data_IF_604066749572
#
_entry.id   IF_604066749572
#
_cell.length_a   1.000
_cell.length_b   1.000
_cell.length_c   1.000
_cell.angle_alpha   90.00
_cell.angle_beta   90.00
_cell.angle_gamma   90.00
#
_symmetry.space_group_name_H-M   'P 1'
#
loop_
_entity.id
_entity.type
_entity.pdbx_description
1 polymer ?
#
# COMPACT_ATOMS: atom_id res chain seq x y z
N UNK A 1 31.07 24.01 75.21
CA UNK A 1 30.88 23.77 73.97
C UNK A 1 29.95 22.61 73.55
N UNK A 2 29.00 23.61 72.48
CA UNK A 2 27.87 22.31 72.04
C UNK A 2 28.47 21.33 70.69
N UNK A 3 27.52 20.54 70.79
CA UNK A 3 27.10 19.76 69.62
C UNK A 3 26.20 18.82 69.91
N UNK A 4 24.63 18.78 69.76
CA UNK A 4 23.78 18.88 68.83
C UNK A 4 23.55 16.62 68.67
N UNK A 5 22.77 16.49 69.53
CA UNK A 5 21.78 15.52 69.23
C UNK A 5 20.53 15.39 68.05
N UNK A 6 21.09 15.04 66.28
CA UNK A 6 20.40 15.09 65.25
C UNK A 6 19.55 13.54 65.44
N UNK A 7 18.25 13.32 65.35
CA UNK A 7 17.75 12.11 64.97
C UNK A 7 17.73 11.82 63.65
N UNK A 8 17.84 10.69 62.95
CA UNK A 8 17.38 10.48 61.59
C UNK A 8 15.52 10.24 61.24
N UNK A 9 15.82 10.76 60.55
CA UNK A 9 14.08 10.80 59.93
C UNK A 9 14.24 9.53 58.77
N UNK A 10 13.68 8.46 59.28
CA UNK A 10 13.46 7.72 57.82
C UNK A 10 12.23 8.04 57.16
N UNK A 11 12.66 8.40 56.09
CA UNK A 11 11.92 8.30 54.82
C UNK A 11 11.06 7.25 54.15
N UNK A 12 9.97 6.28 54.14
CA UNK A 12 9.45 5.96 53.45
C UNK A 12 9.69 6.18 52.15
N UNK A 13 10.38 5.29 50.88
CA UNK A 13 9.99 5.89 49.35
C UNK A 13 9.07 4.48 49.57
N UNK A 14 7.81 5.45 48.66
CA UNK A 14 6.61 4.25 48.01
C UNK A 14 7.41 3.68 46.70
N UNK A 15 6.98 2.58 46.20
CA UNK A 15 7.00 2.12 45.18
C UNK A 15 6.21 3.27 43.75
N UNK A 16 6.66 3.85 42.96
CA UNK A 16 6.24 4.10 41.61
C UNK A 16 6.26 3.16 41.12
N UNK A 17 4.39 3.17 40.79
CA UNK A 17 3.69 2.38 39.85
C UNK A 17 4.31 2.21 38.33
N UNK A 18 4.57 1.40 38.26
CA UNK A 18 5.10 1.02 36.68
C UNK A 18 3.91 1.69 35.68
N UNK A 19 3.85 2.03 34.65
CA UNK A 19 2.86 2.52 33.55
C UNK A 19 2.10 1.31 33.16
N UNK A 20 1.08 1.14 33.08
CA UNK A 20 -0.01 0.61 32.57
C UNK A 20 0.36 0.38 31.21
N UNK A 21 1.16 -1.12 30.70
CA UNK A 21 0.97 -1.32 29.40
C UNK A 21 -0.18 -0.65 28.04
N UNK A 22 -1.12 -0.55 28.49
CA UNK A 22 -2.41 -0.18 27.82
C UNK A 22 -2.79 1.11 27.57
N UNK A 23 -1.94 2.13 27.93
CA UNK A 23 -1.87 3.06 27.98
C UNK A 23 -1.14 4.11 26.61
N UNK A 24 -0.59 3.37 25.78
CA UNK A 24 -0.23 4.29 24.22
C UNK A 24 -1.18 4.03 23.28
N UNK A 25 -2.68 4.51 23.54
CA UNK A 25 -3.18 4.70 22.10
C UNK A 25 -2.90 5.46 21.11
N UNK A 26 -2.77 4.57 19.99
CA UNK A 26 -2.91 4.86 18.63
C UNK A 26 -2.29 6.50 18.09
N UNK A 27 -0.82 6.55 17.93
CA UNK A 27 -0.76 8.06 16.93
C UNK A 27 -0.60 7.60 15.66
N UNK A 28 -1.89 6.88 15.27
CA UNK A 28 -2.77 7.65 13.51
C UNK A 28 -3.33 8.73 13.58
N UNK A 29 -2.56 9.41 12.54
CA UNK A 29 -3.12 10.91 12.45
C UNK A 29 -5.29 10.95 12.56
N UNK A 30 -5.16 11.80 12.86
CA UNK A 30 -6.89 11.71 13.51
C UNK A 30 -7.59 12.00 11.57
N UNK A 31 -7.99 11.01 11.72
CA UNK A 31 -8.89 10.36 10.22
C UNK A 31 -9.84 11.86 10.06
N UNK A 32 -9.55 12.36 9.09
CA UNK A 32 -10.25 13.21 8.25
C UNK A 32 -11.67 12.74 8.18
N UNK A 33 -12.72 13.23 8.82
CA UNK A 33 -13.82 12.68 8.25
C UNK A 33 -14.20 12.47 6.99
N UNK A 34 -14.31 11.00 6.30
CA UNK A 34 -14.27 10.65 5.01
C UNK A 34 -16.11 11.12 4.14
N UNK A 35 -15.46 11.26 3.68
CA UNK A 35 -16.37 12.14 2.43
C UNK A 35 -16.94 11.34 0.77
N UNK A 36 -16.03 10.27 1.26
CA UNK A 36 -16.23 9.42 -0.11
C UNK A 36 -15.35 7.95 -0.16
N UNK A 37 -15.11 7.21 -1.44
CA UNK A 37 -14.55 6.01 -1.30
C UNK A 37 -13.07 6.27 -0.91
N UNK A 38 -12.40 5.50 0.32
CA UNK A 38 -11.24 5.00 0.78
C UNK A 38 -11.01 3.97 0.19
N UNK A 39 -9.46 3.74 -0.54
CA UNK A 39 -9.16 2.59 -0.81
C UNK A 39 -7.68 3.03 -0.33
N UNK A 40 -6.90 1.99 0.48
CA UNK A 40 -5.60 1.05 0.86
C UNK A 40 -4.95 0.58 0.03
N UNK A 41 -4.01 0.50 -0.51
CA UNK A 41 -2.52 -0.58 -0.99
C UNK A 41 -1.60 -0.63 -0.09
N UNK A 42 -1.43 -2.00 0.11
CA UNK A 42 -0.02 -2.22 0.99
C UNK A 42 0.89 -3.39 0.70
N UNK A 43 1.76 -3.42 0.55
CA UNK A 43 2.47 -4.89 0.70
C UNK A 43 2.83 -4.97 1.95
N UNK A 44 1.96 -6.43 2.28
CA UNK A 44 2.43 -6.86 3.97
C UNK A 44 3.23 -7.55 4.42
N UNK A 45 4.55 -8.13 3.09
CA UNK A 45 5.75 -8.94 3.12
C UNK A 45 5.19 -10.15 4.08
N UNK A 46 4.65 -10.79 4.00
CA UNK A 46 3.69 -11.76 4.79
C UNK A 46 2.48 -11.61 5.45
N UNK A 47 1.11 -11.62 5.23
CA UNK A 47 0.15 -11.07 5.83
C UNK A 47 -0.26 -11.34 7.48
N UNK A 48 0.24 -12.98 7.92
CA UNK A 48 0.63 -13.28 9.14
C UNK A 48 1.70 -12.89 9.76
N UNK A 49 2.39 -12.02 9.69
CA UNK A 49 3.79 -11.30 10.15
C UNK A 49 3.02 -10.37 10.19
N UNK A 50 2.69 -9.78 9.54
CA UNK A 50 1.89 -8.33 9.49
C UNK A 50 0.88 -8.12 10.77
N UNK A 51 0.13 -8.83 10.62
CA UNK A 51 -1.31 -9.31 11.70
C UNK A 51 -0.89 -9.03 13.24
N UNK A 52 0.33 -10.14 13.23
CA UNK A 52 0.93 -10.28 14.34
C UNK A 52 1.78 -8.83 14.79
N UNK A 53 1.88 -7.82 14.08
CA UNK A 53 2.85 -7.00 13.90
C UNK A 53 1.62 -6.14 14.24
N UNK A 54 0.43 -5.48 14.32
CA UNK A 54 -0.42 -4.54 14.79
C UNK A 54 -1.33 -4.12 13.50
N UNK A 55 -0.99 -4.76 12.33
CA UNK A 55 -2.03 -4.39 10.99
C UNK A 55 -3.32 -4.46 11.64
N UNK A 56 -3.77 -5.35 12.02
CA UNK A 56 -5.25 -5.43 12.27
C UNK A 56 -5.79 -4.21 12.97
N UNK A 57 -5.13 -3.57 14.17
CA UNK A 57 -5.31 -2.65 14.78
C UNK A 57 -5.43 -1.16 14.07
N UNK A 58 -4.34 -1.36 12.82
CA UNK A 58 -4.53 0.11 11.52
C UNK A 58 -5.99 -0.07 10.57
N UNK A 59 -6.07 -1.62 10.38
CA UNK A 59 -7.52 -1.28 9.78
C UNK A 59 -8.73 -1.48 10.16
N UNK A 60 -8.64 -1.69 11.23
CA UNK A 60 -9.86 -1.66 12.30
C UNK A 60 -10.37 0.01 12.57
N UNK A 61 -9.09 0.89 12.88
CA UNK A 61 -9.23 2.24 12.89
C UNK A 61 -9.58 3.44 11.48
N UNK A 62 -8.89 2.72 10.10
CA UNK A 62 -8.50 3.33 9.17
C UNK A 62 -9.62 3.24 8.34
N UNK A 63 -11.03 2.86 8.46
CA UNK A 63 -12.50 2.69 7.86
C UNK A 63 -12.12 2.98 6.37
N UNK A 64 -10.99 1.85 5.48
CA UNK A 64 -11.11 1.39 4.77
C UNK A 64 -12.22 0.75 4.14
N UNK A 65 -13.13 1.30 2.62
CA UNK A 65 -13.76 0.61 1.91
C UNK A 65 -13.31 -0.56 1.22
N UNK A 66 -12.23 -0.04 0.23
CA UNK A 66 -11.24 -1.59 -0.26
C UNK A 66 -9.57 -1.52 -0.14
N UNK A 67 -9.57 -2.61 0.55
CA UNK A 67 -8.26 -3.03 1.01
C UNK A 67 -7.58 -3.65 -0.26
N UNK A 68 -5.83 -3.22 -1.00
CA UNK A 68 -5.55 -4.14 -1.95
C UNK A 68 -4.29 -4.20 -1.09
N UNK A 69 -3.86 -5.81 -0.92
CA UNK A 69 -2.58 -6.59 -0.77
C UNK A 69 -1.71 -7.11 -1.33
N UNK A 70 -0.52 -6.72 -1.17
CA UNK A 70 0.59 -7.36 -2.17
C UNK A 70 1.47 -8.17 -1.06
N UNK A 71 1.85 -9.14 -1.55
CA UNK A 71 2.78 -10.13 -0.83
C UNK A 71 2.50 -10.56 0.71
N UNK A 72 0.99 -11.08 0.15
CA UNK A 72 0.21 -11.91 1.12
C UNK A 72 0.89 -12.81 1.82
N UNK A 73 1.76 -13.40 0.67
CA UNK A 73 2.25 -14.81 1.08
C UNK A 73 1.55 -15.94 1.86
N UNK A 74 0.18 -16.03 1.91
CA UNK A 74 -0.23 -17.09 2.43
C UNK A 74 -1.27 -18.08 1.80
N UNK A 75 -1.74 -19.09 1.78
CA UNK A 75 -2.53 -19.87 1.61
C UNK A 75 -3.79 -18.80 1.67
N UNK A 76 -5.28 -19.21 0.74
CA UNK A 76 -6.64 -18.17 0.93
C UNK A 76 -7.11 -18.50 2.05
N UNK A 77 -7.30 -19.47 2.52
CA UNK A 77 -7.81 -19.60 3.82
C UNK A 77 -7.77 -19.26 5.01
N UNK A 78 -6.13 -18.22 5.04
CA UNK A 78 -5.56 -17.81 5.95
C UNK A 78 -5.59 -16.10 6.06
N UNK A 79 -6.00 -16.08 4.55
CA UNK A 79 -6.33 -14.47 4.68
C UNK A 79 -7.94 -14.28 5.04
N UNK A 80 -8.57 -15.29 4.38
CA UNK A 80 -9.98 -15.35 4.88
C UNK A 80 -10.15 -15.35 6.59
N UNK A 81 -8.67 -16.36 7.10
CA UNK A 81 -9.37 -16.47 9.00
C UNK A 81 -8.81 -15.19 9.22
N UNK A 82 -7.62 -13.99 8.42
CA UNK A 82 -7.52 -12.88 9.39
C UNK A 82 -8.45 -11.76 9.11
N UNK A 83 -8.76 -11.48 7.56
CA UNK A 83 -9.55 -10.18 7.61
C UNK A 83 -11.13 -10.71 8.16
N UNK A 84 -11.85 -11.99 8.24
CA UNK A 84 -13.05 -11.92 8.55
C UNK A 84 -14.11 -12.07 7.50
N UNK A 85 -14.73 -12.89 8.58
CA UNK A 85 -16.13 -12.23 7.45
C UNK A 85 -17.06 -11.12 7.00
N UNK A 86 -16.57 -9.98 7.30
CA UNK A 86 -16.85 -8.71 7.43
C UNK A 86 -16.30 -7.89 5.90
N UNK A 87 -15.79 -9.06 5.27
CA UNK A 87 -14.64 -8.60 3.83
C UNK A 87 -15.39 -9.37 2.84
N UNK A 88 -15.55 -8.85 1.53
CA UNK A 88 -15.49 -9.77 0.27
C UNK A 88 -13.93 -9.56 -0.21
N UNK A 89 -13.31 -11.02 -0.03
CA UNK A 89 -12.17 -11.39 -0.44
C UNK A 89 -11.47 -11.83 -1.79
N UNK A 90 -11.31 -10.85 -3.30
CA UNK A 90 -10.49 -12.10 -4.11
C UNK A 90 -9.18 -12.26 -4.29
N UNK A 91 -8.45 -12.87 -3.83
CA UNK A 91 -7.09 -13.28 -3.62
C UNK A 91 -6.44 -14.24 -5.28
N UNK A 92 -4.99 -14.17 -5.37
CA UNK A 92 -4.37 -14.72 -6.35
C UNK A 92 -3.10 -15.48 -5.52
N UNK A 93 -3.54 -16.45 -4.75
CA UNK A 93 -2.34 -16.91 -4.61
C UNK A 93 -1.12 -17.83 -5.19
N UNK A 94 -0.05 -17.34 -5.01
CA UNK A 94 1.20 -17.54 -5.19
C UNK A 94 1.39 -19.39 -5.47
N UNK A 95 1.09 -20.10 -6.92
CA UNK A 95 2.05 -21.42 -6.63
C UNK A 95 3.33 -21.39 -5.81
N UNK A 96 4.00 -20.60 -6.13
CA UNK A 96 5.44 -20.67 -5.31
C UNK A 96 5.31 -20.64 -3.95
N UNK A 97 4.74 -21.13 -3.10
CA UNK A 97 4.66 -21.21 -1.42
C UNK A 97 5.56 -20.41 -0.75
N UNK A 98 4.96 -19.39 -0.18
CA UNK A 98 5.75 -18.17 0.62
C UNK A 98 5.84 -17.19 -0.08
N UNK A 99 5.78 -17.00 -1.30
CA UNK A 99 6.32 -16.07 -2.04
C UNK A 99 4.99 -15.14 -2.91
N UNK A 100 4.99 -14.10 -2.91
CA UNK A 100 4.46 -13.15 -3.96
C UNK A 100 2.83 -13.60 -3.17
N UNK A 101 1.80 -13.08 -3.79
CA UNK A 101 0.11 -13.49 -3.02
C UNK A 101 -0.41 -11.56 -3.58
N UNK A 102 -1.68 -11.04 -4.19
CA UNK A 102 -1.89 -10.28 -4.06
C UNK A 102 -3.79 -10.66 -3.82
N UNK A 103 -4.20 -9.91 -3.05
CA UNK A 103 -5.53 -9.84 -2.87
C UNK A 103 -6.26 -8.48 -2.94
N UNK A 104 -7.73 -8.10 -3.10
CA UNK A 104 -8.37 -7.09 -2.71
C UNK A 104 -9.54 -7.43 -1.62
N UNK A 105 -9.83 -7.30 -0.79
CA UNK A 105 -10.99 -7.00 0.13
C UNK A 105 -11.99 -5.98 0.27
N UNK A 106 -13.00 -6.09 0.04
CA UNK A 106 -13.95 -4.80 -0.15
C UNK A 106 -15.01 -4.98 0.97
N UNK A 107 -15.52 -3.61 2.16
CA UNK A 107 -16.64 -4.22 2.78
C UNK A 107 -17.69 -4.66 2.54
N UNK A 108 -18.39 -5.94 3.39
CA UNK A 108 -19.53 -6.09 2.60
C UNK A 108 -20.69 -5.53 2.76
N UNK A 109 -20.74 -4.62 3.95
CA UNK A 109 -21.85 -4.18 4.23
C UNK A 109 -22.16 -2.30 3.38
N UNK A 110 -21.03 -2.10 2.63
CA UNK A 110 -20.82 -1.45 1.78
C UNK A 110 -20.76 -1.40 0.29
N UNK A 111 -19.57 -2.52 -0.05
CA UNK A 111 -19.56 -2.75 -1.36
C UNK A 111 -18.93 -4.19 -1.60
N UNK A 112 -19.97 -4.43 -2.72
CA UNK A 112 -19.45 -5.61 -3.41
C UNK A 112 -19.17 -5.79 -4.45
N UNK A 113 -17.72 -6.75 -5.13
CA UNK A 113 -17.24 -6.64 -6.71
C UNK A 113 -18.76 -7.35 -7.40
N UNK A 114 -18.71 -6.52 -8.40
CA UNK A 114 -19.75 -7.10 -9.29
C UNK A 114 -18.88 -8.24 -10.41
N UNK A 115 -17.67 -7.90 -11.13
CA UNK A 115 -17.23 -9.17 -11.44
C UNK A 115 -15.57 -9.29 -10.84
N UNK A 116 -14.97 -10.85 -10.95
CA UNK A 116 -13.64 -10.43 -10.50
C UNK A 116 -12.67 -11.14 -11.89
N UNK A 117 -11.63 -10.99 -11.63
CA UNK A 117 -10.25 -11.45 -12.45
C UNK A 117 -9.40 -11.81 -12.18
N UNK A 118 -8.97 -12.78 -12.23
CA UNK A 118 -7.08 -13.48 -11.85
C UNK A 118 -6.26 -13.09 -13.27
N UNK A 119 -5.17 -12.29 -12.68
CA UNK A 119 -3.87 -12.56 -13.78
C UNK A 119 -3.79 -11.44 -14.92
N UNK A 120 -3.05 -11.18 -15.47
CA UNK A 120 -2.84 -9.93 -16.52
C UNK A 120 -3.01 -9.97 -17.82
N UNK A 121 -3.53 -11.41 -18.12
CA UNK A 121 -4.00 -11.92 -19.86
C UNK A 121 -2.15 -12.65 -20.87
N UNK A 122 -1.54 -12.48 -19.80
CA UNK A 122 -0.31 -13.36 -20.12
C UNK A 122 0.14 -14.96 -18.93
N UNK A 123 -0.20 -15.85 -19.80
CA UNK A 123 -0.06 -17.40 -19.52
C UNK A 123 1.08 -17.12 -18.75
N UNK A 124 2.06 -16.85 -18.88
CA UNK A 124 3.24 -16.75 -18.34
C UNK A 124 3.31 -16.47 -16.62
N UNK A 125 2.42 -15.67 -16.26
CA UNK A 125 2.49 -15.30 -15.16
C UNK A 125 1.14 -15.88 -14.16
N UNK A 126 0.15 -16.42 -14.74
CA UNK A 126 -0.78 -17.20 -14.48
C UNK A 126 -1.31 -17.63 -13.14
N UNK A 127 -0.01 -18.53 -12.72
CA UNK A 127 0.16 -18.66 -11.69
C UNK A 127 0.75 -18.02 -10.22
N UNK A 128 1.64 -16.53 -11.04
CA UNK A 128 2.11 -15.96 -10.30
C UNK A 128 1.59 -15.26 -8.99
N UNK A 129 0.76 -15.32 -8.56
CA UNK A 129 -0.23 -14.23 -7.63
C UNK A 129 0.51 -12.68 -8.08
N UNK A 130 0.52 -12.11 -8.86
CA UNK A 130 1.09 -10.93 -9.10
C UNK A 130 -0.25 -9.70 -8.92
N UNK A 131 -1.52 -10.25 -10.10
CA UNK A 131 -2.41 -9.58 -10.37
C UNK A 131 -3.89 -9.97 -10.47
N UNK A 132 -4.90 -8.88 -9.64
CA UNK A 132 -6.31 -9.53 -9.53
C UNK A 132 -7.01 -7.89 -9.42
N UNK A 133 -8.29 -8.42 -10.20
CA UNK A 133 -9.03 -7.39 -10.69
C UNK A 133 -10.73 -7.49 -10.17
N UNK A 134 -11.41 -6.37 -9.65
CA UNK A 134 -12.78 -6.44 -9.08
C UNK A 134 -13.28 -4.71 -9.83
N UNK A 135 -14.23 -5.48 -9.94
CA UNK A 135 -15.03 -4.51 -10.20
C UNK A 135 -16.48 -3.70 -9.48
N UNK A 136 -16.54 -2.39 -9.44
CA UNK A 136 -17.54 -1.92 -8.29
C UNK A 136 -18.44 -1.09 -9.09
N UNK A 137 -19.89 -0.89 -8.65
CA UNK A 137 -20.96 0.11 -9.06
C UNK A 137 -20.42 1.12 -7.77
N UNK A 138 -20.32 2.79 -7.96
CA UNK A 138 -20.15 3.30 -7.36
C UNK A 138 -21.13 4.97 -8.07
N UNK A 139 -21.44 5.92 -7.35
CA UNK A 139 -21.73 6.84 -7.72
C UNK A 139 -20.69 8.03 -7.68
N UNK A 140 -20.76 9.30 -8.63
CA UNK A 140 -20.31 10.32 -9.22
C UNK A 140 -20.63 11.29 -7.80
N UNK A 141 -19.92 12.09 -7.49
CA UNK A 141 -20.71 13.53 -6.90
C UNK A 141 -21.73 14.24 -6.99
N UNK A 142 -22.29 13.80 -8.37
CA UNK A 142 -23.48 14.46 -8.79
C UNK A 142 -24.71 12.98 -8.70
N UNK A 143 -24.28 12.03 -8.12
CA UNK A 143 -25.44 11.04 -7.54
C UNK A 143 -25.45 10.10 -9.21
N UNK A 144 -24.55 10.18 -10.07
CA UNK A 144 -24.39 9.35 -11.23
C UNK A 144 -24.23 8.21 -11.35
N UNK A 145 -24.05 6.95 -11.71
CA UNK A 145 -23.30 5.39 -11.36
C UNK A 145 -22.58 5.45 -12.27
N UNK A 146 -21.61 5.51 -11.32
CA UNK A 146 -19.95 5.24 -12.63
C UNK A 146 -19.24 3.99 -11.93
N UNK A 147 -18.53 3.42 -13.19
CA UNK A 147 -17.82 1.76 -12.59
C UNK A 147 -16.37 2.03 -12.30
N UNK A 148 -16.35 1.73 -11.28
CA UNK A 148 -14.57 1.38 -11.07
C UNK A 148 -13.80 -0.25 -11.51
N UNK A 149 -13.39 -0.28 -12.10
CA UNK A 149 -12.19 -1.54 -11.61
C UNK A 149 -11.03 -1.09 -10.81
N UNK A 150 -11.04 -2.00 -9.75
CA UNK A 150 -10.00 -2.02 -8.94
C UNK A 150 -8.71 -3.03 -9.28
N UNK A 151 -7.53 -2.59 -9.28
CA UNK A 151 -6.39 -3.95 -9.49
C UNK A 151 -5.14 -3.69 -8.09
N UNK A 152 -5.13 -4.86 -7.79
CA UNK A 152 -3.61 -5.17 -6.71
C UNK A 152 -2.77 -5.66 -7.54
N UNK A 153 -1.71 -5.04 -7.78
CA UNK A 153 -0.56 -5.36 -8.16
C UNK A 153 0.54 -5.56 -8.01
N UNK A 154 1.33 -6.80 -8.02
CA UNK A 154 2.58 -6.63 -7.00
C UNK A 154 3.29 -7.33 -8.58
N UNK A 155 4.67 -5.75 -9.06
CA UNK A 155 5.40 -6.10 -9.84
C UNK A 155 7.35 -6.96 -9.39
N UNK A 156 7.39 -7.98 -10.34
CA UNK A 156 9.23 -8.36 -9.58
C UNK A 156 9.67 -7.37 -9.21
N UNK A 157 10.59 -7.28 -7.75
CA UNK A 157 11.48 -6.78 -7.69
C UNK A 157 12.70 -6.55 -8.51
N UNK A 158 13.13 -7.81 -9.32
CA UNK A 158 13.79 -7.41 -10.58
C UNK A 158 15.33 -7.61 -9.44
N UNK A 159 15.86 -7.99 -10.58
CA UNK A 159 17.74 -7.81 -10.23
C UNK A 159 18.52 -7.81 -11.18
N UNK A 160 19.50 -7.28 -11.55
CA UNK A 160 20.28 -6.91 -13.17
C UNK A 160 21.10 -8.06 -13.09
N UNK A 161 20.64 -8.02 -14.59
CA UNK A 161 21.08 -9.58 -15.19
C UNK A 161 20.95 -10.83 -14.71
N UNK A 162 19.46 -11.16 -14.41
CA UNK A 162 19.08 -12.33 -13.58
C UNK A 162 17.80 -12.16 -14.79
N UNK A 163 17.30 -13.77 -14.51
CA UNK A 163 15.91 -13.73 -15.00
C UNK A 163 14.43 -13.10 -14.07
N UNK A 164 15.10 -12.80 -13.17
CA UNK A 164 13.85 -12.15 -12.39
C UNK A 164 13.89 -10.76 -12.71
N UNK A 165 14.74 -10.17 -13.73
CA UNK A 165 14.66 -8.60 -14.25
C UNK A 165 13.98 -8.63 -15.88
N UNK A 166 14.33 -10.01 -16.96
CA UNK A 166 13.71 -10.35 -17.41
C UNK A 166 12.05 -10.04 -17.75
N UNK A 167 11.55 -11.34 -16.47
CA UNK A 167 10.50 -11.56 -15.44
C UNK A 167 9.65 -9.90 -15.66
N UNK A 168 10.84 -9.19 -14.49
CA UNK A 168 9.58 -7.73 -14.71
C UNK A 168 10.01 -7.09 -15.75
N UNK A 169 10.44 -6.65 -16.74
CA UNK A 169 10.25 -6.14 -18.11
C UNK A 169 9.26 -6.88 -18.74
N UNK A 170 9.34 -8.00 -18.85
CA UNK A 170 8.17 -8.66 -19.39
C UNK A 170 6.68 -8.62 -18.79
N UNK A 171 6.37 -8.39 -17.74
CA UNK A 171 5.76 -8.04 -16.68
C UNK A 171 5.24 -6.03 -16.87
N UNK A 172 6.11 -5.54 -17.18
CA UNK A 172 5.80 -3.88 -17.63
C UNK A 172 5.52 -3.97 -18.91
N UNK A 173 5.82 -5.08 -19.81
CA UNK A 173 5.26 -4.85 -20.95
C UNK A 173 3.58 -5.06 -21.26
N UNK A 174 3.11 -6.21 -20.43
CA UNK A 174 2.08 -6.66 -20.38
C UNK A 174 0.91 -5.70 -19.60
N UNK A 175 1.57 -4.92 -18.96
CA UNK A 175 0.80 -3.54 -18.10
C UNK A 175 0.86 -2.73 -19.22
N UNK A 176 1.87 -2.02 -19.57
CA UNK A 176 1.69 -1.53 -20.84
C UNK A 176 0.32 -1.85 -22.01
N UNK A 177 0.21 -2.61 -21.94
CA UNK A 177 -0.95 -3.61 -23.01
C UNK A 177 -2.32 -3.31 -21.92
N UNK A 178 -2.72 -3.65 -21.19
CA UNK A 178 -3.48 -4.08 -20.08
C UNK A 178 -3.87 -2.43 -19.45
N UNK A 179 -3.30 -1.64 -19.21
CA UNK A 179 -3.47 -0.04 -18.64
C UNK A 179 -4.48 0.56 -19.79
N UNK A 180 -4.51 0.77 -21.30
CA UNK A 180 -5.34 0.81 -22.46
C UNK A 180 -6.64 0.15 -22.49
N UNK A 181 -6.33 -0.91 -21.90
CA UNK A 181 -7.87 -2.03 -21.93
C UNK A 181 -8.72 -1.51 -20.78
N UNK A 182 -8.10 -1.52 -19.72
CA UNK A 182 -9.05 -1.12 -18.71
C UNK A 182 -8.97 0.16 -18.55
N UNK A 183 -8.85 1.18 -19.53
CA UNK A 183 -9.32 2.64 -19.38
C UNK A 183 -10.59 2.76 -20.89
N UNK A 184 -10.70 1.57 -21.52
CA UNK A 184 -11.93 1.37 -22.14
C UNK A 184 -12.87 0.77 -21.91
N UNK A 185 -12.17 -0.68 -20.43
CA UNK A 185 -13.69 -1.09 -20.35
C UNK A 185 -14.28 -0.51 -19.11
N UNK A 186 -14.05 0.25 -18.41
CA UNK A 186 -14.77 1.13 -17.06
C UNK A 186 -14.68 2.60 -17.40
N UNK A 187 -15.06 2.76 -16.56
CA UNK A 187 -15.57 4.66 -16.37
C UNK A 187 -13.77 5.23 -15.62
N UNK A 188 -13.72 4.53 -14.62
CA UNK A 188 -12.80 4.57 -13.60
C UNK A 188 -11.77 3.21 -13.42
N UNK A 189 -10.58 3.45 -14.03
CA UNK A 189 -10.00 2.38 -13.22
C UNK A 189 -8.58 2.52 -12.55
N UNK A 190 -8.16 1.80 -11.82
CA UNK A 190 -7.02 2.21 -10.66
C UNK A 190 -6.43 0.94 -10.58
N UNK A 191 -4.86 1.05 -10.95
CA UNK A 191 -3.71 0.15 -10.56
C UNK A 191 -3.47 0.34 -9.18
N UNK A 192 -3.32 -0.41 -8.19
CA UNK A 192 -2.69 0.14 -6.99
C UNK A 192 -1.43 -1.00 -6.65
N UNK A 193 -0.61 -0.81 -5.64
CA UNK A 193 0.37 -1.60 -5.19
C UNK A 193 1.78 -1.48 -5.22
N UNK A 194 2.59 -2.34 -4.87
CA UNK A 194 4.02 -2.39 -5.10
C UNK A 194 4.58 -2.94 -6.56
N UNK A 195 4.70 -1.71 -7.26
CA UNK A 195 5.17 -1.50 -8.60
C UNK A 195 6.47 -2.10 -8.54
N UNK A 196 7.43 -1.88 -7.46
CA UNK A 196 9.00 -1.76 -7.69
C UNK A 196 9.81 -0.98 -8.67
N UNK A 197 9.91 0.14 -8.37
CA UNK A 197 10.25 0.93 -9.22
C UNK A 197 9.71 2.34 -8.34
N UNK A 198 10.84 3.35 -8.38
CA UNK A 198 11.13 4.58 -8.09
C UNK A 198 11.14 5.30 -9.74
N UNK A 199 9.76 6.34 -9.88
CA UNK A 199 9.90 6.82 -11.23
C UNK A 199 10.57 7.81 -11.81
N UNK A 200 10.95 8.86 -10.22
CA UNK A 200 11.82 9.86 -10.32
C UNK A 200 12.73 10.10 -9.43
N UNK A 201 13.70 11.18 -9.27
CA UNK A 201 14.72 11.38 -8.14
C UNK A 201 14.01 11.70 -6.88
N UNK A 202 12.99 12.17 -7.33
CA UNK A 202 12.20 12.31 -5.80
C UNK A 202 12.05 10.94 -5.23
N UNK A 203 11.73 9.90 -6.07
CA UNK A 203 11.36 8.63 -5.35
C UNK A 203 12.05 7.93 -4.13
N UNK A 204 13.39 8.40 -4.85
CA UNK A 204 14.27 7.49 -3.77
C UNK A 204 15.18 8.62 -3.00
N UNK A 205 15.31 8.42 -1.88
CA UNK A 205 16.54 8.82 -1.38
C UNK A 205 17.81 8.02 -1.87
N UNK A 206 18.67 9.27 -1.49
CA UNK A 206 20.76 8.83 -2.33
C UNK A 206 20.39 8.24 -3.57
N UNK A 207 19.09 8.63 -4.46
CA UNK A 207 19.31 8.46 -6.14
C UNK A 207 20.27 7.87 -7.01
N UNK A 208 21.09 8.86 -6.62
CA UNK A 208 22.38 8.79 -7.41
C UNK A 208 23.33 7.70 -7.31
N UNK A 209 23.28 6.92 -6.03
CA UNK A 209 23.77 5.25 -5.85
C UNK A 209 23.18 4.15 -6.85
N UNK A 210 21.97 4.44 -6.73
CA UNK A 210 20.95 3.84 -7.16
C UNK A 210 20.16 3.57 -8.81
N UNK A 211 20.94 4.12 -9.37
CA UNK A 211 20.51 4.32 -11.03
C UNK A 211 21.07 3.32 -11.59
N UNK A 212 22.22 2.31 -11.21
CA UNK A 212 22.54 1.21 -11.86
C UNK A 212 21.94 0.00 -10.56
N UNK A 213 20.79 0.20 -10.31
CA UNK A 213 20.16 -1.13 -9.59
C UNK A 213 18.80 -1.11 -9.79
N UNK A 214 17.73 -2.26 -9.63
CA UNK A 214 16.86 -2.73 -10.14
C UNK A 214 16.33 -2.14 -9.19
N UNK A 215 15.07 -1.71 -10.15
CA UNK A 215 13.89 -0.51 -8.90
C UNK A 215 13.90 0.95 -9.20
N UNK A 216 15.44 1.01 -10.20
CA UNK A 216 15.90 2.33 -10.43
C UNK A 216 16.35 2.61 -11.10
N UNK A 217 16.64 1.91 -12.39
CA UNK A 217 16.79 1.54 -13.56
C UNK A 217 16.30 2.57 -15.11
N UNK A 218 17.56 3.36 -15.55
CA UNK A 218 16.47 4.11 -16.48
C UNK A 218 15.45 3.57 -17.41
N UNK A 219 15.83 1.97 -17.95
CA UNK A 219 14.96 1.46 -18.90
C UNK A 219 13.61 0.84 -17.69
N UNK A 220 13.76 1.04 -16.33
CA UNK A 220 12.37 0.56 -15.51
C UNK A 220 11.40 2.06 -15.31
N UNK A 221 12.44 3.04 -15.48
CA UNK A 221 11.46 4.70 -15.05
C UNK A 221 11.12 4.86 -16.37
N UNK A 222 11.14 4.69 -18.00
CA UNK A 222 11.10 5.05 -18.62
C UNK A 222 9.66 3.86 -18.83
N UNK A 223 9.11 3.10 -18.48
CA UNK A 223 8.01 2.86 -18.77
C UNK A 223 6.70 3.29 -17.40
N UNK A 224 7.41 4.22 -16.80
CA UNK A 224 6.78 4.82 -15.92
C UNK A 224 6.44 6.31 -16.40
N UNK A 225 7.03 6.75 -17.26
CA UNK A 225 7.70 7.55 -18.35
C UNK A 225 5.95 7.07 -19.20
N UNK A 226 6.32 6.21 -19.73
CA UNK A 226 5.06 6.02 -20.79
C UNK A 226 3.81 5.76 -20.11
N UNK A 227 3.74 5.10 -18.97
CA UNK A 227 2.48 4.88 -18.27
C UNK A 227 1.83 6.30 -17.69
N UNK A 228 2.59 7.36 -17.60
CA UNK A 228 1.70 8.57 -17.03
C UNK A 228 1.88 9.89 -18.10
N UNK A 229 2.81 9.42 -19.12
CA UNK A 229 2.51 10.29 -20.66
C UNK A 229 0.99 10.22 -21.57
N UNK A 230 1.81 11.16 -22.47
CA UNK A 230 0.81 10.70 -23.35
C UNK A 230 0.36 9.35 -24.11
N UNK A 231 1.04 8.61 -24.12
CA UNK A 231 1.17 7.35 -24.96
C UNK A 231 0.23 6.82 -23.77
N UNK A 232 -0.23 6.21 -22.81
CA UNK A 232 -0.64 5.91 -21.74
C UNK A 232 -2.36 6.98 -21.08
N UNK A 233 -1.42 7.51 -20.67
CA UNK A 233 -2.06 8.96 -20.08
C UNK A 233 -2.57 8.51 -18.27
N UNK A 234 -2.22 7.66 -17.95
CA UNK A 234 -2.73 7.63 -16.76
C UNK A 234 -1.89 8.91 -15.58
N UNK A 235 -2.31 8.98 -14.26
CA UNK A 235 -1.94 9.39 -13.70
C UNK A 235 -1.24 8.77 -11.96
N UNK A 236 -0.40 9.16 -11.52
CA UNK A 236 -0.30 8.64 -10.45
C UNK A 236 -0.55 9.95 -9.35
N UNK A 237 -1.39 9.30 -8.86
CA UNK A 237 -2.43 10.08 -7.74
C UNK A 237 -1.11 10.50 -6.27
N UNK A 238 -0.67 9.82 -6.05
CA UNK A 238 0.28 10.18 -4.76
C UNK A 238 0.59 11.48 -5.33
N UNK A 239 1.86 11.34 -6.26
CA UNK A 239 2.54 12.53 -6.82
C UNK A 239 1.44 13.58 -6.69
N UNK A 240 0.99 13.58 -7.49
CA UNK A 240 -0.28 14.85 -7.61
C UNK A 240 -0.93 15.25 -6.33
N UNK A 241 -1.51 14.53 -5.18
CA UNK A 241 -1.85 15.10 -4.35
C UNK A 241 -0.70 15.67 -2.95
N UNK A 242 0.65 14.67 -2.85
CA UNK A 242 1.90 15.78 -2.73
C UNK A 242 2.78 16.81 -3.30
N UNK A 243 2.52 16.77 -4.54
CA UNK A 243 3.34 17.87 -5.36
C UNK A 243 4.77 17.27 -5.49
N UNK A 244 5.59 18.21 -6.15
CA UNK A 244 6.94 17.83 -6.56
C UNK A 244 7.90 18.07 -5.04
N UNK A 245 8.06 17.00 -4.17
CA UNK A 245 8.75 16.77 -2.75
C UNK A 245 9.05 15.53 -2.98
N UNK A 246 10.77 15.49 -2.03
CA UNK A 246 11.21 14.52 -2.13
C UNK A 246 10.38 13.65 -1.17
N UNK A 247 9.80 12.00 -1.65
CA UNK A 247 9.14 11.35 -1.73
C UNK A 247 7.49 11.66 -1.58
N UNK A 248 7.15 11.80 -0.79
CA UNK A 248 6.39 10.55 0.71
C UNK A 248 7.29 9.25 0.25
N UNK A 249 7.83 8.51 1.06
CA UNK A 249 8.60 6.94 0.61
C UNK A 249 7.16 6.37 1.29
N UNK A 250 7.09 4.87 0.59
CA UNK A 250 6.57 3.78 1.37
C UNK A 250 6.88 2.53 1.48
N UNK A 251 8.22 2.95 1.10
CA UNK A 251 9.41 1.55 1.50
C UNK A 251 10.52 1.69 2.20
N UNK A 252 10.92 1.16 3.35
CA UNK A 252 12.38 1.32 3.92
C UNK A 252 12.59 -0.32 4.21
N UNK A 253 13.97 -0.18 4.09
CA UNK A 253 14.62 -1.73 4.66
C UNK A 253 14.86 -1.75 5.96
N UNK A 254 14.68 -3.36 6.37
CA UNK A 254 14.83 -3.32 7.70
C UNK A 254 16.06 -3.08 8.68
N UNK A 255 17.10 -3.51 7.50
CA UNK A 255 18.79 -3.34 7.88
C UNK A 255 18.61 -1.79 8.13
N UNK A 256 19.59 -1.63 9.24
CA UNK A 256 20.41 -0.30 9.72
C UNK A 256 19.01 0.25 9.74
N UNK A 257 19.47 1.69 9.77
CA UNK A 257 18.91 3.03 10.43
C UNK A 257 17.77 3.78 8.93
N UNK A 258 17.55 2.69 7.90
CA UNK A 258 17.08 3.82 6.79
C UNK A 258 15.55 3.92 7.28
N UNK A 259 14.84 3.39 8.07
CA UNK A 259 13.43 4.07 8.61
C UNK A 259 13.99 5.13 9.37
N UNK A 260 14.97 5.01 10.40
CA UNK A 260 14.65 6.61 11.45
C UNK A 260 15.60 7.54 10.38
N UNK A 261 16.34 7.13 9.76
CA UNK A 261 16.89 8.39 8.82
C UNK A 261 16.36 9.10 7.51
N UNK A 262 14.83 8.25 7.30
CA UNK A 262 13.89 8.18 6.34
C UNK A 262 14.53 8.12 4.69
N UNK A 263 15.82 7.44 5.09
CA UNK A 263 16.29 6.96 3.53
C UNK A 263 15.40 5.46 3.13
N UNK A 264 13.99 6.24 2.20
CA UNK A 264 13.47 5.38 1.97
C UNK A 264 13.17 5.79 -0.10
N UNK A 265 12.00 4.54 -0.13
CA UNK A 265 11.57 4.48 -2.06
C UNK A 265 10.28 4.69 -1.68
N UNK A 266 9.99 5.16 -2.68
CA UNK A 266 8.24 5.26 -3.22
C UNK A 266 8.17 4.58 -4.27
N UNK A 267 7.56 3.34 -4.32
CA UNK A 267 7.83 2.24 -4.93
C UNK A 267 5.88 1.48 -4.87
N UNK A 268 5.13 1.90 -4.08
CA UNK A 268 3.70 2.08 -3.71
C UNK A 268 2.86 3.01 -4.17
N UNK A 269 1.87 3.08 -5.36
CA UNK A 269 1.63 3.34 -6.01
C UNK A 269 0.29 3.37 -6.05
N UNK A 270 -0.82 4.59 -6.61
CA UNK A 270 -1.84 4.45 -6.95
C UNK A 270 -2.33 5.09 -8.07
N UNK A 271 -2.39 4.28 -9.24
CA UNK A 271 -1.96 4.68 -10.60
C UNK A 271 -3.73 4.35 -11.06
N UNK A 272 -4.26 5.93 -11.55
CA UNK A 272 -5.39 5.58 -12.39
C UNK A 272 -6.10 6.80 -12.96
N UNK A 273 -6.75 6.02 -13.92
CA UNK A 273 -7.22 7.22 -14.99
C UNK A 273 -7.43 8.55 -15.26
N UNK A 274 -7.81 9.47 -15.70
CA UNK A 274 -7.45 11.13 -15.56
C UNK A 274 -8.68 11.38 -14.75
N UNK A 275 -9.64 11.07 -14.90
CA UNK A 275 -10.80 11.00 -14.38
C UNK A 275 -11.15 10.84 -12.66
N UNK A 276 -10.67 9.56 -12.66
CA UNK A 276 -10.29 9.39 -11.41
C UNK A 276 -9.29 10.24 -10.87
N UNK A 277 -8.39 10.56 -11.07
CA UNK A 277 -7.17 11.00 -10.47
C UNK A 277 -7.51 12.42 -10.23
N UNK A 278 -8.90 12.92 -10.93
CA UNK A 278 -8.85 14.38 -10.58
C UNK A 278 -10.21 14.56 -9.43
N UNK A 279 -10.66 13.08 -9.30
CA UNK A 279 -11.66 12.77 -7.82
C UNK A 279 -10.85 12.53 -6.73
N UNK A 280 -9.61 12.12 -7.00
CA UNK A 280 -9.24 12.07 -5.86
C UNK A 280 -8.47 13.57 -5.04
N UNK A 281 -8.82 13.26 -3.77
CA UNK A 281 -9.24 14.34 -2.40
C UNK A 281 -7.53 14.69 -1.40
N UNK A 282 -7.41 13.34 -1.13
CA UNK A 282 -6.49 13.21 0.30
C UNK A 282 -5.44 11.87 -0.42
N UNK A 283 -4.22 12.26 0.10
CA UNK A 283 -3.29 11.05 -0.02
C UNK A 283 -2.21 10.79 1.23
N UNK A 284 -2.50 10.20 1.61
CA UNK A 284 -1.73 9.60 3.07
C UNK A 284 -0.63 8.33 3.17
N UNK A 285 0.58 8.51 3.20
CA UNK A 285 1.20 7.32 3.52
C UNK A 285 1.28 7.09 4.96
N UNK A 286 0.72 5.97 6.18
CA UNK A 286 0.20 5.64 6.74
C UNK A 286 1.89 5.02 7.44
N UNK A 287 2.29 6.34 7.63
CA UNK A 287 4.14 5.15 7.82
C UNK A 287 4.26 5.53 9.40
N UNK A 288 4.83 3.97 10.00
CA UNK A 288 5.22 4.14 11.66
C UNK A 288 5.79 5.05 12.02
N UNK A 289 5.24 5.23 13.64
CA UNK A 289 5.81 6.44 14.25
C UNK A 289 7.26 6.36 14.70
N UNK A 290 7.52 4.92 14.27
CA UNK A 290 8.85 4.46 14.59
C UNK A 290 9.18 2.63 14.43
N UNK A 291 10.60 2.49 14.12
CA UNK A 291 10.84 1.03 13.14
C UNK A 291 10.04 0.07 13.69
N UNK A 292 10.06 -0.06 15.00
CA UNK A 292 9.61 -1.29 15.57
C UNK A 292 8.20 -1.66 15.79
N UNK A 293 7.46 -0.22 15.17
CA UNK A 293 6.06 -0.20 15.44
C UNK A 293 5.70 -0.22 13.99
N UNK A 294 6.34 -0.85 13.05
CA UNK A 294 5.74 -1.00 11.68
C UNK A 294 5.42 -2.53 11.68
N UNK A 295 4.61 -3.05 10.70
CA UNK A 295 4.27 -4.02 10.80
C UNK A 295 4.54 -5.02 9.51
N UNK A 296 5.03 -4.15 8.74
CA UNK A 296 5.66 -4.24 7.42
C UNK A 296 7.05 -3.38 6.76
N UNK A 297 8.03 -3.89 5.81
CA UNK A 297 8.80 -3.07 5.13
C UNK A 297 8.64 -1.76 4.70
N UNK A 298 6.78 -1.64 4.25
CA UNK A 298 5.96 -0.75 3.31
C UNK A 298 5.24 -0.19 4.22
N UNK A 299 4.88 0.79 4.20
CA UNK A 299 4.00 1.79 4.82
C UNK A 299 2.41 1.67 3.98
N UNK A 300 1.56 1.45 4.63
CA UNK A 300 0.13 1.45 3.92
C UNK A 300 0.19 3.06 2.91
N UNK A 301 -0.32 2.65 1.66
CA UNK A 301 -0.55 4.14 0.95
C UNK A 301 -2.39 4.25 0.61
N UNK A 302 -3.00 5.48 1.61
CA UNK A 302 -4.46 5.21 1.77
C UNK A 302 -4.65 6.81 1.37
N UNK A 303 -5.78 6.60 -0.09
CA UNK A 303 -6.09 7.94 -0.84
C UNK A 303 -7.86 7.80 -0.95
N UNK A 304 -8.30 8.82 -0.36
CA UNK A 304 -9.63 8.85 -0.41
C UNK A 304 -9.82 9.46 -1.64
N UNK A 305 -11.18 9.32 -2.36
CA UNK A 305 -11.62 9.93 -3.63
C UNK A 305 -13.05 10.12 -3.72
N UNK A 306 -13.21 11.37 -4.04
CA UNK A 306 -14.63 12.23 -4.09
C UNK A 306 -15.68 10.94 -5.08
N UNK A 307 -16.14 9.70 -4.92
CA UNK A 307 -16.61 8.73 -5.28
C UNK A 307 -17.70 7.80 -3.93
N UNK A 308 -18.99 8.18 -3.89
CA UNK A 308 -20.06 7.50 -2.98
C UNK A 308 -20.15 5.90 -3.46
N UNK A 309 -19.55 5.21 -2.39
CA UNK A 309 -20.24 3.80 -1.90
C UNK A 309 -21.93 4.12 -1.61
N UNK A 310 -22.82 3.25 -2.00
CA UNK A 310 -24.03 3.13 -2.08
C UNK A 310 -24.01 2.87 -0.52
N UNK A 311 -25.26 3.38 -0.04
CA UNK A 311 -25.87 3.21 1.33
C UNK A 311 -27.05 2.09 1.33
#
# INVERSE_FOLDING_TARGET
MATSTTAAAQSFIEPTAEPDPQSQASHLPAVSAKTGLRIASVNVNGIRAAYKRGMAQWLAARDVDILCLQEVRAPDAIVHELLGDDWHILHAEAEAKGRAGVAIASRKDRIQPLQTRIGIGDDYFATAGRWVEADYQLQDAAGQPVELTVVSAYVHSGAVDTPKQVDKYRFLDVMATRLPQLSGESDHALVVGDLNVGHTTLDIKNWKGNVKRAGFLPEERAYFDRFFGAEIGWKDVHRRLSGDVEGPYTWWSWRGQAFDNDTGWRIDYQMATPGLAAAASAAVVDRAPSWDTRFSDHAPLVVDYQLNVRS
#
